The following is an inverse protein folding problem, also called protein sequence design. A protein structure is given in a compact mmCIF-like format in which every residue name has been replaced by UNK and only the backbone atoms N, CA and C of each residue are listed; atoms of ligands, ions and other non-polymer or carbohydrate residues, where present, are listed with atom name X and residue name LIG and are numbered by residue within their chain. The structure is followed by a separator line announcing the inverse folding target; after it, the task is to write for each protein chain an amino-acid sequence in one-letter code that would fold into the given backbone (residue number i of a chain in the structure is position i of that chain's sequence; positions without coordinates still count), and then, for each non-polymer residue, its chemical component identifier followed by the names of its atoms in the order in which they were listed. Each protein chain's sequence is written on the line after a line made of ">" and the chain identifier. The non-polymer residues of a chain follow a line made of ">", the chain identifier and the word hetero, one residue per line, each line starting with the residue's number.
data_IF_405202760600
#
_entry.id   IF_405202760600
#
_cell.length_a   1.000
_cell.length_b   1.000
_cell.length_c   1.000
_cell.angle_alpha   90.00
_cell.angle_beta   90.00
_cell.angle_gamma   90.00
#
_symmetry.space_group_name_H-M   'P 1'
#
loop_
_entity.id
_entity.type
_entity.pdbx_description
1 polymer ?
#
# COMPACT_ATOMS: atom_id res chain seq x y z
N UNK A 1 11.37 24.47 -12.87
CA UNK A 1 11.24 23.57 -13.73
C UNK A 1 11.60 22.40 -13.37
N UNK A 2 10.40 21.32 -12.93
CA UNK A 2 11.11 20.26 -12.57
C UNK A 2 10.48 18.93 -13.80
N UNK A 3 11.67 18.59 -13.90
CA UNK A 3 11.41 17.84 -15.18
C UNK A 3 10.84 16.86 -14.49
N UNK A 4 9.70 16.42 -15.81
CA UNK A 4 8.90 15.01 -15.48
C UNK A 4 10.05 13.66 -15.54
N UNK A 5 11.51 13.89 -15.67
CA UNK A 5 12.59 12.84 -15.39
C UNK A 5 12.36 11.52 -14.31
N UNK A 6 12.33 12.31 -13.53
CA UNK A 6 12.24 11.43 -12.06
C UNK A 6 10.86 10.82 -11.54
N UNK A 7 10.22 10.45 -12.69
CA UNK A 7 8.87 9.58 -12.33
C UNK A 7 9.26 7.89 -12.97
N UNK A 8 8.77 7.42 -12.03
CA UNK A 8 8.81 5.84 -12.03
C UNK A 8 8.76 5.77 -13.37
N UNK A 9 9.48 4.79 -14.37
CA UNK A 9 8.92 4.32 -15.76
C UNK A 9 7.70 3.81 -15.87
N UNK A 10 7.19 2.80 -14.84
CA UNK A 10 5.82 2.49 -14.99
C UNK A 10 4.36 3.52 -14.95
N UNK A 11 5.01 4.49 -13.99
CA UNK A 11 4.28 5.54 -13.83
C UNK A 11 3.99 6.53 -14.55
N UNK A 12 5.23 6.61 -15.76
CA UNK A 12 4.99 7.41 -17.24
C UNK A 12 4.08 7.02 -18.08
N UNK A 13 3.66 5.73 -17.73
CA UNK A 13 3.00 4.73 -19.35
C UNK A 13 1.85 4.63 -18.06
N UNK A 14 1.56 4.79 -17.01
CA UNK A 14 0.32 4.32 -16.45
C UNK A 14 -0.87 5.53 -16.96
N UNK A 15 -2.07 4.72 -17.21
CA UNK A 15 -3.24 5.25 -17.24
C UNK A 15 -4.23 5.36 -16.05
N UNK A 16 -4.67 6.24 -15.84
CA UNK A 16 -5.73 6.63 -15.21
C UNK A 16 -6.88 5.55 -15.30
N UNK A 17 -7.05 4.65 -13.67
CA UNK A 17 -7.96 3.26 -13.89
C UNK A 17 -7.48 2.40 -14.31
N UNK A 18 -5.97 2.13 -14.76
CA UNK A 18 -5.63 0.85 -14.79
C UNK A 18 -4.58 0.22 -13.61
N UNK A 19 -5.13 -1.47 -13.18
CA UNK A 19 -4.48 -1.84 -12.14
C UNK A 19 -2.98 -1.64 -11.86
N UNK A 20 -3.15 -1.26 -10.65
CA UNK A 20 -1.47 -0.68 -10.26
C UNK A 20 -0.40 -2.34 -9.98
N UNK A 21 0.13 -2.41 -10.65
CA UNK A 21 1.21 -3.39 -10.49
C UNK A 21 2.28 -3.56 -9.38
N UNK A 22 1.61 -4.40 -8.24
CA UNK A 22 2.27 -4.04 -6.81
C UNK A 22 3.45 -4.01 -7.09
N UNK A 23 4.50 -4.84 -7.68
CA UNK A 23 5.93 -5.00 -7.49
C UNK A 23 6.80 -3.89 -8.48
N UNK A 24 5.81 -2.98 -9.71
CA UNK A 24 6.50 -2.18 -9.18
C UNK A 24 6.57 -0.50 -8.88
N UNK A 25 5.52 -1.18 -8.22
CA UNK A 25 5.09 -0.02 -6.69
C UNK A 25 6.38 -0.34 -5.64
N UNK A 26 6.51 -1.56 -5.66
CA UNK A 26 7.86 -1.58 -4.45
C UNK A 26 9.10 -1.39 -4.84
N UNK A 27 9.19 -1.49 -6.10
CA UNK A 27 10.39 -1.56 -7.35
C UNK A 27 11.47 -0.21 -6.71
N UNK A 28 10.75 1.09 -6.26
CA UNK A 28 11.61 2.00 -5.49
C UNK A 28 11.93 1.94 -4.21
N UNK A 29 12.92 2.85 -3.67
CA UNK A 29 13.22 3.00 -2.31
C UNK A 29 11.55 3.33 -1.48
N UNK A 30 11.10 1.96 -0.92
CA UNK A 30 10.18 2.04 0.53
C UNK A 30 10.26 2.72 1.52
N UNK A 31 9.38 3.00 2.21
CA UNK A 31 9.38 3.28 3.45
C UNK A 31 7.82 2.77 4.02
N UNK A 32 8.72 1.93 5.70
CA UNK A 32 7.39 1.35 6.25
C UNK A 32 7.05 2.09 7.26
N UNK A 33 6.26 2.30 8.08
CA UNK A 33 6.15 3.22 8.91
C UNK A 33 4.47 2.60 9.74
N UNK A 34 5.12 1.88 11.00
CA UNK A 34 4.08 1.12 11.76
C UNK A 34 3.34 2.21 12.60
N UNK A 35 2.19 1.44 13.00
CA UNK A 35 1.63 2.66 14.28
C UNK A 35 0.92 3.86 13.48
N UNK A 36 1.07 3.86 12.10
CA UNK A 36 1.06 5.08 11.59
C UNK A 36 -0.35 6.36 11.25
N UNK A 37 -1.87 5.45 12.18
CA UNK A 37 -2.44 6.36 11.52
C UNK A 37 -2.86 6.59 10.55
N UNK A 38 -3.14 7.92 10.43
CA UNK A 38 -3.31 8.49 8.93
C UNK A 38 -2.55 9.78 8.71
N UNK A 39 -1.22 9.56 9.20
CA UNK A 39 -0.11 10.48 9.37
C UNK A 39 0.34 10.38 8.43
N UNK A 40 0.20 11.76 7.53
CA UNK A 40 1.07 12.22 6.11
C UNK A 40 2.29 12.68 6.20
N UNK A 41 2.45 12.91 7.35
CA UNK A 41 3.89 13.70 7.49
C UNK A 41 5.46 13.12 6.77
N UNK A 42 5.35 11.32 6.50
CA UNK A 42 6.44 10.97 5.44
C UNK A 42 6.14 11.17 4.48
N UNK A 43 4.72 10.81 4.11
CA UNK A 43 4.94 11.49 2.60
C UNK A 43 5.27 12.84 1.98
N UNK A 44 5.52 14.27 2.98
CA UNK A 44 5.48 15.19 2.92
C UNK A 44 6.79 15.01 3.40
N UNK A 45 7.44 14.95 4.03
CA UNK A 45 8.81 15.19 4.16
C UNK A 45 9.92 14.44 3.18
N UNK A 46 9.80 13.03 3.09
CA UNK A 46 10.36 11.88 2.25
C UNK A 46 9.86 12.14 0.62
N UNK A 47 8.74 12.54 0.18
CA UNK A 47 8.48 13.06 -0.90
C UNK A 47 9.09 14.32 -1.74
N UNK A 48 8.47 15.23 -0.83
CA UNK A 48 8.93 16.25 -1.68
C UNK A 48 10.72 16.43 -1.73
N UNK A 49 11.60 15.98 -0.77
CA UNK A 49 12.84 15.29 -0.84
C UNK A 49 13.50 14.48 -2.14
N UNK A 50 12.36 13.31 -3.07
CA UNK A 50 12.46 12.64 -3.52
C UNK A 50 13.63 11.23 -2.84
N UNK A 51 13.56 11.12 -1.65
CA UNK A 51 14.52 10.38 -0.85
C UNK A 51 13.70 9.04 -0.85
N UNK A 52 12.14 8.92 -0.65
CA UNK A 52 11.47 7.65 -1.04
C UNK A 52 10.26 7.84 -2.82
N UNK A 53 9.91 7.08 -2.96
CA UNK A 53 8.86 7.11 -3.49
C UNK A 53 7.62 6.13 -3.39
N UNK A 54 7.83 5.12 -2.42
CA UNK A 54 6.56 4.24 -2.17
C UNK A 54 6.92 4.10 -0.53
N UNK A 55 5.08 3.84 -0.24
CA UNK A 55 4.97 4.11 1.53
C UNK A 55 4.18 3.31 1.62
N UNK A 56 4.31 2.32 2.62
CA UNK A 56 3.68 1.49 3.58
C UNK A 56 3.69 1.82 4.83
N UNK A 57 1.92 2.33 4.88
CA UNK A 57 1.30 2.29 6.12
C UNK A 57 0.91 1.79 7.01
N UNK A 58 1.31 0.59 7.73
CA UNK A 58 1.02 -0.24 8.84
C UNK A 58 0.52 0.02 10.04
N UNK A 59 -1.15 -0.15 10.02
CA UNK A 59 -1.81 0.18 11.21
C UNK A 59 -2.94 -0.75 11.40
N UNK A 60 -3.06 -1.61 12.77
CA UNK A 60 -4.17 -2.83 12.72
C UNK A 60 -5.49 -2.04 13.86
N UNK A 61 -5.58 -0.73 14.30
CA UNK A 61 -6.11 -0.09 14.66
C UNK A 61 -7.33 0.83 13.45
N UNK A 62 -6.78 0.99 12.16
CA UNK A 62 -7.79 1.65 11.63
C UNK A 62 -8.41 0.84 10.45
N UNK A 63 -9.60 0.88 10.21
CA UNK A 63 -10.08 -0.01 9.13
C UNK A 63 -10.41 0.62 7.70
N UNK A 64 -10.15 -0.22 6.96
CA UNK A 64 -10.18 -0.08 5.22
C UNK A 64 -11.45 1.60 4.62
N UNK A 65 -12.23 1.31 5.65
CA UNK A 65 -13.15 2.82 5.27
C UNK A 65 -12.51 4.14 5.56
N UNK A 66 -11.69 3.74 7.17
CA UNK A 66 -11.45 4.83 7.77
C UNK A 66 -10.37 5.70 6.60
N UNK A 67 -9.62 4.44 6.39
CA UNK A 67 -8.25 5.00 5.01
C UNK A 67 -9.48 5.44 3.87
N UNK A 68 -10.23 4.83 3.29
CA UNK A 68 -10.65 5.33 1.85
C UNK A 68 -11.23 6.76 2.12
N UNK A 69 -12.05 7.33 3.19
CA UNK A 69 -12.62 8.29 3.56
C UNK A 69 -11.35 9.44 3.81
N UNK A 70 -10.70 9.36 4.17
CA UNK A 70 -9.29 10.21 4.27
C UNK A 70 -8.49 10.45 3.38
N UNK A 71 -8.75 9.36 2.39
CA UNK A 71 -7.82 9.25 1.17
C UNK A 71 -9.12 9.99 0.27
N UNK A 72 -10.09 10.02 0.30
CA UNK A 72 -11.12 10.88 -0.16
C UNK A 72 -12.02 12.77 -0.30
N UNK A 73 -11.23 12.92 1.05
CA UNK A 73 -11.72 14.34 1.89
C UNK A 73 -10.82 15.41 1.38
N UNK A 74 -11.34 16.18 1.12
CA UNK A 74 -10.20 17.50 0.80
C UNK A 74 -9.98 18.18 2.33
N UNK A 75 -8.62 17.92 2.39
CA UNK A 75 -7.93 18.77 3.84
C UNK A 75 -7.49 17.36 4.64
N UNK A 76 -7.65 16.34 3.93
CA UNK A 76 -6.96 15.23 4.86
C UNK A 76 -5.16 15.00 4.84
N UNK A 77 -4.10 14.31 5.48
CA UNK A 77 -2.80 14.45 5.75
C UNK A 77 -2.18 14.25 4.60
N UNK A 78 -2.53 14.19 3.36
CA UNK A 78 -2.02 13.67 1.97
C UNK A 78 -2.39 15.36 0.92
N UNK A 79 -2.20 16.19 1.85
CA UNK A 79 -2.85 17.37 1.31
C UNK A 79 -2.20 17.92 0.20
N UNK A 80 -2.75 18.07 -0.74
CA UNK A 80 -1.57 18.48 -2.55
C UNK A 80 -1.55 17.07 -3.20
N UNK A 81 -1.92 16.13 -2.75
CA UNK A 81 -2.16 14.31 -3.78
C UNK A 81 -3.69 14.62 -3.85
N UNK A 82 -3.86 13.86 -5.13
CA UNK A 82 -5.06 13.19 -5.37
C UNK A 82 -4.78 12.27 -5.52
N UNK A 83 -5.59 11.53 -5.87
CA UNK A 83 -5.84 9.57 -5.74
C UNK A 83 -6.21 9.50 -7.23
N UNK A 84 -4.92 8.91 -8.05
CA UNK A 84 -4.48 8.51 -9.54
C UNK A 84 -5.23 7.17 -10.02
N UNK A 85 -5.32 6.13 -8.98
CA UNK A 85 -6.20 4.93 -9.08
C UNK A 85 -5.83 4.10 -7.66
N UNK A 86 -6.32 2.96 -7.49
CA UNK A 86 -6.16 2.67 -6.42
C UNK A 86 -6.32 0.67 -6.28
N UNK A 87 -5.82 0.00 -5.67
CA UNK A 87 -5.71 -2.03 -6.06
C UNK A 87 -6.05 -2.32 -4.63
N UNK A 88 -6.85 -3.14 -4.41
CA UNK A 88 -7.22 -4.07 -3.54
C UNK A 88 -6.09 -5.49 -3.21
N UNK A 89 -5.04 -5.52 -1.90
CA UNK A 89 -4.42 -6.17 -1.75
C UNK A 89 -4.66 -7.09 -0.92
N UNK A 90 -4.57 -8.40 -1.56
CA UNK A 90 -4.28 -9.49 -0.36
C UNK A 90 -3.44 -9.68 0.26
N UNK A 91 -3.34 -10.54 1.53
CA UNK A 91 -1.64 -11.00 2.00
C UNK A 91 -0.77 -12.01 1.22
N UNK A 92 -1.32 -12.61 0.21
CA UNK A 92 -0.62 -13.24 -0.83
C UNK A 92 -0.11 -12.24 -1.79
N UNK A 93 -0.24 -10.82 -2.01
CA UNK A 93 -0.06 -10.03 -2.80
C UNK A 93 1.50 -9.18 -2.05
N UNK A 94 1.28 -9.47 -0.92
CA UNK A 94 2.42 -8.98 -0.02
C UNK A 94 3.61 -9.55 0.72
N UNK A 95 3.73 -11.14 -0.08
CA UNK A 95 4.16 -12.25 0.76
C UNK A 95 5.13 -12.53 -0.50
N UNK A 96 6.43 -12.50 -0.41
CA UNK A 96 6.72 -12.84 -1.24
C UNK A 96 7.59 -15.23 -0.99
N UNK A 97 7.11 -14.86 -2.21
CA UNK A 97 7.58 -16.76 -3.09
C UNK A 97 6.48 -17.92 -2.11
N UNK A 98 5.39 -17.46 -1.72
CA UNK A 98 4.61 -18.27 -1.09
C UNK A 98 4.65 -18.52 0.23
N UNK A 99 5.37 -17.67 0.80
CA UNK A 99 5.73 -17.22 2.21
C UNK A 99 4.56 -17.13 2.58
N UNK A 100 4.11 -17.55 4.30
CA UNK A 100 2.71 -17.64 4.76
C UNK A 100 2.90 -17.17 6.25
N UNK A 101 2.43 -16.09 6.95
CA UNK A 101 2.74 -15.54 8.13
C UNK A 101 2.73 -16.80 9.32
N UNK A 102 3.74 -16.86 10.23
CA UNK A 102 3.34 -18.22 11.60
C UNK A 102 2.44 -16.84 11.94
N UNK A 103 2.68 -16.01 12.48
CA UNK A 103 2.02 -14.80 13.66
C UNK A 103 0.14 -14.49 13.08
N UNK A 104 -0.35 -14.77 13.39
CA UNK A 104 -1.72 -14.31 13.65
C UNK A 104 -2.28 -13.37 14.11
N UNK A 105 -2.41 -11.96 13.74
CA UNK A 105 -2.86 -11.16 15.16
C UNK A 105 -3.95 -12.27 15.58
N UNK A 106 -3.96 -11.79 16.99
CA UNK A 106 -4.20 -12.24 18.24
C UNK A 106 -6.19 -11.65 17.91
N UNK A 107 -7.04 -12.05 17.48
CA UNK A 107 -8.51 -12.18 16.79
C UNK A 107 -8.82 -12.71 15.86
N UNK A 108 -8.24 -13.19 14.70
CA UNK A 108 -8.20 -13.72 13.60
C UNK A 108 -9.07 -15.35 13.63
N UNK A 109 -10.42 -15.32 13.15
CA UNK A 109 -10.97 -16.62 13.65
C UNK A 109 -10.15 -18.08 13.16
N UNK A 110 -9.57 -18.78 13.64
CA UNK A 110 -8.83 -20.31 13.11
C UNK A 110 -9.96 -20.92 12.94
N UNK A 111 -10.89 -20.95 11.59
CA UNK A 111 -11.45 -21.85 10.84
C UNK A 111 -12.26 -21.11 9.72
N UNK A 112 -11.35 -21.20 8.54
CA UNK A 112 -11.83 -20.92 6.74
C UNK A 112 -11.27 -21.20 6.04
N UNK A 113 -10.21 -23.03 6.39
CA UNK A 113 -9.73 -23.51 5.14
C UNK A 113 -9.83 -24.74 5.70
N UNK A 114 -10.54 -25.61 5.08
CA UNK A 114 -11.31 -26.80 5.47
C UNK A 114 -10.49 -27.59 5.38
N UNK A 115 -9.62 -28.93 5.95
CA UNK A 115 -9.29 -30.22 5.14
C UNK A 115 -9.80 -30.96 3.76
N UNK A 116 -9.32 -30.63 3.07
CA UNK A 116 -9.72 -31.50 1.84
C UNK A 116 -8.78 -31.65 1.08
N UNK A 117 -7.99 -32.93 0.31
CA UNK A 117 -7.89 -34.18 0.99
C UNK A 117 -7.26 -34.62 0.61
N UNK A 118 -6.07 -35.21 1.40
CA UNK A 118 -4.80 -36.12 0.72
C UNK A 118 -6.00 -37.30 0.14
N UNK A 119 -4.92 -37.92 -0.73
CA UNK A 119 -5.44 -39.17 -1.35
C UNK A 119 -6.49 -40.00 -1.40
N UNK A 120 -7.00 -40.28 -2.90
CA UNK A 120 -7.33 -41.73 -2.99
C UNK A 120 -7.30 -41.90 -4.40
#
# INVERSE_FOLDING_TARGET
>A
MTTIENLLPWLRTWDHGRKVHVADFFAPRVVYYPGSGTDGQPVKFFGSRHAAHCFVFVDYGISQDCVMRELGERGHSFLGYGRAGHAELSERDLTPNGWVPHIHPAGAPRGAMSRSLLNS
#
